data_IF_769330297982
#
_entry.id   IF_769330297982
#
_cell.length_a   1.000
_cell.length_b   1.000
_cell.length_c   1.000
_cell.angle_alpha   90.00
_cell.angle_beta   90.00
_cell.angle_gamma   90.00
#
_symmetry.space_group_name_H-M   'P 1'
#
loop_
_entity.id
_entity.type
_entity.pdbx_description
1 polymer ?
#
# COMPACT_ATOMS: atom_id res chain seq x y z
N UNK A 1 -12.70 2.04 15.98
CA UNK A 1 -12.08 0.95 15.64
C UNK A 1 -12.68 -0.37 15.59
N UNK A 2 -13.56 -0.77 17.09
CA UNK A 2 -14.06 -2.26 16.96
C UNK A 2 -15.56 -2.42 15.77
N UNK A 3 -16.27 -1.17 15.50
CA UNK A 3 -17.03 -1.18 14.49
C UNK A 3 -16.53 -1.22 13.46
N UNK A 4 -15.64 -0.61 13.02
CA UNK A 4 -14.69 -0.23 11.66
C UNK A 4 -14.04 -1.88 11.51
N UNK A 5 -13.32 -2.86 12.49
CA UNK A 5 -12.64 -4.18 12.41
C UNK A 5 -13.82 -4.97 11.85
N UNK A 6 -15.25 -4.96 12.37
CA UNK A 6 -16.16 -5.90 12.38
C UNK A 6 -16.95 -5.37 11.10
N UNK A 7 -17.23 -4.17 10.36
CA UNK A 7 -17.53 -4.28 9.13
C UNK A 7 -16.21 -4.79 8.05
N UNK A 8 -14.72 -4.75 8.50
CA UNK A 8 -13.72 -4.74 7.58
C UNK A 8 -13.80 -6.49 7.48
N UNK A 9 -14.12 -7.40 8.86
CA UNK A 9 -14.30 -8.95 8.49
C UNK A 9 -15.31 -9.22 8.75
N UNK A 10 -16.83 -9.24 8.30
CA UNK A 10 -17.81 -9.09 7.61
C UNK A 10 -17.49 -8.87 6.15
N UNK A 11 -17.14 -8.24 5.04
CA UNK A 11 -17.12 -7.74 4.50
C UNK A 11 -15.82 -9.01 3.47
N UNK A 12 -14.45 -8.90 4.42
CA UNK A 12 -13.39 -9.90 4.23
C UNK A 12 -14.27 -11.45 4.18
N UNK A 13 -15.17 -11.95 5.00
CA UNK A 13 -15.75 -12.87 5.26
C UNK A 13 -16.88 -13.58 4.24
N UNK A 14 -17.34 -12.41 3.89
CA UNK A 14 -18.39 -12.51 2.44
C UNK A 14 -17.45 -12.69 0.87
N UNK A 15 -16.19 -12.44 0.99
CA UNK A 15 -15.43 -12.36 -0.40
C UNK A 15 -14.39 -13.66 -0.11
N UNK A 16 -14.03 -13.86 1.22
CA UNK A 16 -13.16 -14.74 1.41
C UNK A 16 -13.33 -16.34 1.17
N UNK A 17 -12.65 -17.36 1.10
CA UNK A 17 -12.84 -18.85 1.32
C UNK A 17 -12.02 -19.17 2.38
N UNK A 18 -12.74 -19.71 3.34
CA UNK A 18 -11.51 -20.02 4.14
C UNK A 18 -10.70 -20.72 4.42
N UNK A 19 -9.77 -20.62 3.90
CA UNK A 19 -8.46 -21.83 3.68
C UNK A 19 -7.37 -21.09 4.84
N UNK A 20 -6.65 -22.49 6.00
CA UNK A 20 -5.76 -22.11 6.49
C UNK A 20 -4.70 -21.44 5.94
N UNK A 21 -4.14 -21.52 5.07
CA UNK A 21 -3.06 -20.55 4.44
C UNK A 21 -3.57 -18.82 3.81
N UNK A 22 -4.52 -18.65 3.88
CA UNK A 22 -5.02 -17.42 3.68
C UNK A 22 -4.62 -16.60 4.27
N UNK A 23 -3.72 -16.71 5.50
CA UNK A 23 -3.33 -15.83 6.66
C UNK A 23 -1.83 -15.07 6.11
N UNK A 24 -0.74 -15.89 5.40
CA UNK A 24 0.47 -15.26 4.47
C UNK A 24 -0.40 -13.95 3.50
N UNK A 25 -1.00 -14.11 2.77
CA UNK A 25 -1.46 -12.94 1.39
C UNK A 25 -1.67 -12.00 2.45
N UNK A 26 -2.91 -12.29 3.40
CA UNK A 26 -3.27 -10.83 4.22
C UNK A 26 -2.45 -10.12 4.63
N UNK A 27 -1.11 -10.37 5.51
CA UNK A 27 -0.26 -9.71 6.11
C UNK A 27 0.39 -8.74 5.10
N UNK A 28 0.58 -9.73 3.78
CA UNK A 28 1.61 -8.89 2.46
C UNK A 28 0.24 -7.49 1.90
N UNK A 29 -0.57 -7.88 1.99
CA UNK A 29 -1.13 -6.89 1.71
C UNK A 29 -1.64 -5.28 2.51
N UNK A 30 -2.04 -5.86 4.02
CA UNK A 30 -1.54 -5.24 5.30
C UNK A 30 -0.15 -4.28 5.36
N UNK A 31 0.61 -5.17 4.81
CA UNK A 31 2.04 -4.28 4.73
C UNK A 31 1.98 -3.49 3.06
N UNK A 32 1.53 -3.79 2.23
CA UNK A 32 1.47 -3.04 0.89
C UNK A 32 0.69 -1.67 1.11
N UNK A 33 -0.32 -1.69 1.67
CA UNK A 33 -1.65 -0.90 1.78
C UNK A 33 -0.46 -0.05 3.35
N UNK A 34 -0.22 -0.40 4.23
CA UNK A 34 0.54 0.36 4.95
C UNK A 34 1.79 1.28 4.65
N UNK A 35 2.60 0.70 3.49
CA UNK A 35 3.23 1.37 2.65
C UNK A 35 3.30 2.74 1.47
N UNK A 36 1.91 2.39 1.01
CA UNK A 36 1.54 3.13 0.16
C UNK A 36 0.61 4.46 0.91
N UNK A 37 0.00 4.27 2.22
CA UNK A 37 -0.72 4.55 2.73
C UNK A 37 0.39 5.86 3.97
N UNK A 38 1.59 5.36 4.18
CA UNK A 38 2.54 6.07 5.55
C UNK A 38 2.32 5.26 6.63
N UNK A 39 3.30 4.75 7.14
CA UNK A 39 3.63 3.90 8.39
C UNK A 39 3.30 4.66 10.06
N UNK A 40 2.82 5.76 10.01
CA UNK A 40 2.85 6.48 10.92
C UNK A 40 1.17 6.65 11.28
N UNK A 41 0.25 6.75 10.47
CA UNK A 41 -1.11 7.47 10.07
C UNK A 41 -2.70 6.20 9.69
N UNK A 42 -3.14 5.49 10.33
CA UNK A 42 -4.56 5.16 10.34
C UNK A 42 -5.13 4.74 9.24
N UNK A 43 -5.42 6.41 9.25
CA UNK A 43 -6.17 7.10 7.80
C UNK A 43 -5.30 7.10 6.80
N UNK A 44 -3.99 7.06 6.43
CA UNK A 44 -2.77 7.02 5.47
C UNK A 44 -3.13 5.65 5.37
N UNK A 45 -3.10 4.86 6.48
CA UNK A 45 -3.10 3.32 5.56
C UNK A 45 -4.35 2.92 5.30
N UNK A 46 -5.49 3.81 5.86
CA UNK A 46 -6.71 3.47 4.58
C UNK A 46 -6.86 3.57 3.27
N UNK A 47 -6.28 5.12 3.35
CA UNK A 47 -6.00 5.63 1.95
C UNK A 47 -5.36 4.11 1.29
N UNK A 48 -4.43 4.00 1.57
CA UNK A 48 -3.05 3.13 0.56
C UNK A 48 -3.91 1.90 0.55
N UNK A 49 -4.97 1.19 1.63
CA UNK A 49 -5.62 -0.19 1.50
C UNK A 49 -6.40 -0.14 0.29
N UNK A 50 -7.09 1.09 0.05
CA UNK A 50 -8.56 1.79 -1.23
C UNK A 50 -7.62 1.72 -2.03
N UNK A 51 -6.75 2.68 -2.47
CA UNK A 51 -6.02 2.38 -3.83
C UNK A 51 -5.40 1.11 -4.26
N UNK A 52 -4.75 0.28 -3.00
CA UNK A 52 -4.59 -1.61 -3.27
C UNK A 52 -5.35 -1.94 -3.71
N UNK A 53 -6.77 -1.56 -3.20
CA UNK A 53 -7.97 -2.83 -3.57
C UNK A 53 -8.97 -1.91 -4.75
N UNK A 54 -8.65 -1.00 -5.23
CA UNK A 54 -9.15 -0.32 -6.46
C UNK A 54 -7.74 -1.16 -7.68
N UNK A 55 -6.39 -0.82 -7.16
CA UNK A 55 -5.28 -1.57 -8.37
C UNK A 55 -5.39 -2.98 -8.37
N UNK A 56 -6.14 -3.64 -7.43
CA UNK A 56 -5.81 -5.28 -7.46
C UNK A 56 -7.59 -5.42 -8.42
N UNK A 57 -8.62 -4.90 -8.14
CA UNK A 57 -9.94 -4.81 -8.93
C UNK A 57 -10.00 -4.81 -10.51
N UNK A 58 -9.38 -3.58 -10.60
CA UNK A 58 -8.73 -3.63 -12.09
C UNK A 58 -8.00 -4.49 -13.03
N UNK A 59 -7.05 -4.54 -11.91
CA UNK A 59 -6.25 -5.70 -12.21
C UNK A 59 -6.88 -7.40 -12.78
N UNK A 60 -7.82 -7.67 -12.22
CA UNK A 60 -8.76 -8.72 -11.89
C UNK A 60 -9.37 -8.47 -13.18
N UNK A 61 -10.04 -7.11 -13.88
CA UNK A 61 -10.96 -7.47 -14.60
C UNK A 61 -10.04 -7.86 -15.97
N UNK A 62 -8.44 -7.79 -16.28
CA UNK A 62 -7.96 -8.30 -16.98
C UNK A 62 -7.54 -9.67 -17.69
N UNK A 63 -7.25 -10.53 -15.92
CA UNK A 63 -6.89 -11.76 -15.89
C UNK A 63 -7.35 -12.07 -14.46
N UNK A 64 -7.81 -13.30 -14.49
CA UNK A 64 -7.80 -14.08 -12.68
C UNK A 64 -6.55 -13.68 -12.11
N UNK A 65 -5.19 -13.80 -12.78
CA UNK A 65 -4.09 -13.84 -12.10
C UNK A 65 -3.32 -11.89 -12.25
N UNK A 66 -4.10 -11.35 -12.51
CA UNK A 66 -3.91 -10.30 -12.73
C UNK A 66 -4.43 -9.39 -11.87
N UNK A 67 -5.07 -9.72 -10.53
CA UNK A 67 -5.36 -9.38 -8.87
C UNK A 67 -4.38 -8.87 -8.22
N UNK A 68 -3.49 -10.19 -8.14
CA UNK A 68 -2.02 -9.98 -7.40
C UNK A 68 -1.45 -9.02 -8.26
N UNK A 69 -0.90 -9.24 -9.46
CA UNK A 69 0.31 -8.55 -10.09
C UNK A 69 -0.24 -6.90 -9.88
N UNK A 70 -1.52 -6.55 -10.49
CA UNK A 70 -1.59 -5.26 -10.00
C UNK A 70 -1.43 -5.00 -8.74
N UNK A 71 -1.77 -5.52 -7.80
CA UNK A 71 -1.61 -5.06 -6.28
C UNK A 71 0.12 -4.73 -6.37
N UNK A 72 1.29 -5.69 -6.32
CA UNK A 72 1.80 -5.39 -6.23
C UNK A 72 3.02 -4.30 -7.08
N UNK A 73 2.58 -4.13 -8.58
CA UNK A 73 2.68 -3.51 -9.29
C UNK A 73 2.49 -1.64 -8.87
N UNK A 74 0.91 -1.71 -8.11
CA UNK A 74 0.65 -0.65 -7.51
C UNK A 74 1.99 -0.05 -6.18
N UNK A 75 1.25 -1.18 -5.66
CA UNK A 75 2.75 -1.25 -4.46
C UNK A 75 4.51 -0.35 -4.63
N UNK A 76 4.82 -1.12 -5.71
CA UNK A 76 6.21 -0.48 -6.35
C UNK A 76 6.41 0.58 -6.61
N UNK A 77 5.40 0.98 -7.74
CA UNK A 77 4.90 2.29 -8.11
C UNK A 77 4.67 3.53 -7.58
N UNK A 78 4.39 3.00 -6.37
CA UNK A 78 3.67 4.39 -4.99
C UNK A 78 5.35 4.28 -4.67
N UNK A 79 5.90 3.26 -4.15
CA UNK A 79 7.38 2.86 -3.74
C UNK A 79 8.50 3.77 -4.31
N UNK A 80 8.38 4.07 -5.68
CA UNK A 80 9.64 4.29 -6.56
C UNK A 80 9.56 5.41 -6.54
N UNK A 81 7.66 6.06 -6.53
CA UNK A 81 7.58 7.56 -6.32
C UNK A 81 7.89 8.12 -5.03
N UNK A 82 7.62 7.46 -3.94
CA UNK A 82 8.16 8.08 -2.72
C UNK A 82 9.41 7.65 -2.51
N UNK A 83 10.39 6.95 -2.85
CA UNK A 83 11.39 7.19 -2.76
C UNK A 83 12.58 8.19 -3.53
N UNK A 84 11.73 8.12 -4.79
CA UNK A 84 12.34 9.66 -6.33
C UNK A 84 12.23 10.80 -5.38
N UNK A 85 11.10 11.23 -5.04
CA UNK A 85 11.15 12.44 -4.16
C UNK A 85 11.14 12.77 -3.06
N UNK A 86 11.47 11.54 -2.12
CA UNK A 86 11.94 11.68 -0.93
C UNK A 86 13.38 11.94 -1.36
N UNK A 87 14.32 11.09 -1.68
CA UNK A 87 15.84 11.12 -2.26
C UNK A 87 16.07 12.56 -2.27
N UNK A 88 15.07 12.98 -3.51
CA UNK A 88 15.55 14.47 -4.20
C UNK A 88 15.66 15.60 -3.14
N UNK A 89 15.01 15.40 -2.18
CA UNK A 89 14.58 16.33 -1.24
C UNK A 89 15.72 16.47 -0.21
N UNK A 90 16.39 15.17 -0.05
CA UNK A 90 17.56 15.04 1.37
C UNK A 90 18.82 15.57 0.34
N UNK A 91 18.96 15.50 -1.12
CA UNK A 91 20.19 15.61 -1.71
C UNK A 91 20.12 17.01 -2.01
N UNK A 92 18.89 17.74 -2.27
CA UNK A 92 18.55 19.44 -1.85
C UNK A 92 18.70 19.73 -0.97
N UNK A 93 18.81 19.10 0.25
CA UNK A 93 19.13 20.21 1.74
C UNK A 93 20.29 19.77 1.44
N UNK A 94 20.82 18.92 1.52
CA UNK A 94 22.35 18.69 1.56
C UNK A 94 23.46 19.48 0.82
N UNK A 95 22.82 19.81 -0.31
CA UNK A 95 23.70 20.60 -1.16
C UNK A 95 23.58 22.44 -0.67
N UNK A 96 21.70 22.72 -0.62
CA UNK A 96 22.22 24.11 0.08
C UNK A 96 22.90 24.32 1.20
N UNK A 97 22.61 23.22 2.54
CA UNK A 97 23.51 23.07 4.01
C UNK A 97 25.12 22.97 3.21
N UNK A 98 25.71 22.95 2.59
CA UNK A 98 27.13 22.73 1.64
C UNK A 98 27.36 24.24 1.22
N UNK A 99 26.21 24.78 0.33
CA UNK A 99 26.67 26.15 -0.12
C UNK A 99 26.13 27.24 1.09
N UNK A 100 25.98 27.06 2.21
CA UNK A 100 25.48 28.05 3.18
C UNK A 100 27.39 28.48 4.25
N UNK A 101 28.47 27.32 3.92
CA UNK A 101 29.50 27.56 4.52
C UNK A 101 30.63 28.07 4.01
N UNK A 102 30.36 28.53 2.66
CA UNK A 102 31.55 29.11 1.72
C UNK A 102 31.10 30.22 1.69
#
# INVERSE_FOLDING_TARGET
>A
AMATVAVAGAFLGMRATFDPYAGAPQLIFAFEASVIGGAGSLWGTLAGGVVLGVAQSLGALVSPQGFFIAGHIAFLAVLFARLFFGDLGHRVRMALAAGARS
#
